data_IF_720519998401
#
_entry.id   IF_720519998401
#
_cell.length_a   1.000
_cell.length_b   1.000
_cell.length_c   1.000
_cell.angle_alpha   90.00
_cell.angle_beta   90.00
_cell.angle_gamma   90.00
#
_symmetry.space_group_name_H-M   'P 1'
#
loop_
_entity.id
_entity.type
_entity.pdbx_description
1 polymer ?
#
# COMPACT_ATOMS: atom_id res chain seq x y z
N UNK A 1 -17.59 9.24 5.99
CA UNK A 1 -17.78 7.93 5.23
C UNK A 1 -16.30 7.58 4.63
N UNK A 2 -15.92 6.62 5.16
CA UNK A 2 -14.44 6.21 5.36
C UNK A 2 -14.12 5.55 3.93
N UNK A 3 -13.53 6.91 3.67
CA UNK A 3 -13.04 6.37 2.03
C UNK A 3 -11.63 5.51 2.45
N UNK A 4 -11.47 4.30 1.48
CA UNK A 4 -10.62 3.51 1.62
C UNK A 4 -9.59 3.94 0.62
N UNK A 5 -8.35 3.64 0.46
CA UNK A 5 -7.51 4.36 -0.55
C UNK A 5 -7.78 3.77 -2.24
N UNK A 6 -8.23 2.59 -2.13
CA UNK A 6 -8.73 2.32 -3.06
C UNK A 6 -9.98 3.15 -3.88
N UNK A 7 -11.17 3.25 -3.08
CA UNK A 7 -12.23 4.36 -3.31
C UNK A 7 -11.31 5.80 -3.55
N UNK A 8 -10.46 5.67 -3.26
CA UNK A 8 -9.87 7.59 -3.74
C UNK A 8 -9.12 7.43 -4.88
N UNK A 9 -8.72 6.23 -5.04
CA UNK A 9 -7.88 5.72 -6.83
C UNK A 9 -9.11 5.48 -7.72
N UNK A 10 -10.47 5.50 -7.29
CA UNK A 10 -11.59 5.13 -8.18
C UNK A 10 -12.13 5.83 -8.93
N UNK A 11 -11.90 7.01 -7.69
CA UNK A 11 -12.54 8.46 -8.55
C UNK A 11 -11.68 8.85 -8.96
N UNK A 12 -10.60 9.45 -8.67
CA UNK A 12 -9.51 10.13 -9.69
C UNK A 12 -9.45 9.28 -10.99
N UNK A 13 -9.39 8.11 -11.08
CA UNK A 13 -9.40 7.39 -12.61
C UNK A 13 -10.64 8.05 -13.21
N UNK A 14 -11.85 7.84 -12.16
CA UNK A 14 -13.24 7.84 -13.32
C UNK A 14 -13.33 9.85 -13.88
N UNK A 15 -12.72 10.47 -12.29
CA UNK A 15 -12.30 11.70 -13.51
C UNK A 15 -11.24 11.90 -14.35
N UNK A 16 -10.12 11.35 -14.14
CA UNK A 16 -9.30 10.60 -15.59
C UNK A 16 -10.01 10.81 -17.11
N UNK A 17 -10.70 9.62 -16.76
CA UNK A 17 -11.30 9.13 -17.77
C UNK A 17 -12.72 9.90 -18.54
N UNK A 18 -12.99 10.67 -17.63
CA UNK A 18 -14.19 12.37 -17.91
C UNK A 18 -13.16 12.67 -18.72
N UNK A 19 -11.77 13.14 -18.85
CA UNK A 19 -10.79 14.29 -19.30
C UNK A 19 -10.75 15.42 -18.42
N UNK A 20 -11.12 15.11 -17.00
CA UNK A 20 -10.74 16.30 -16.49
C UNK A 20 -9.37 16.55 -16.13
N UNK A 21 -8.80 17.68 -15.80
CA UNK A 21 -7.31 17.83 -15.66
C UNK A 21 -7.43 17.93 -13.75
N UNK A 22 -6.18 17.60 -13.61
CA UNK A 22 -5.65 17.59 -11.96
C UNK A 22 -6.51 18.64 -11.19
N UNK A 23 -6.35 19.93 -11.52
CA UNK A 23 -6.77 21.32 -10.61
C UNK A 23 -8.27 21.02 -10.41
N UNK A 24 -9.47 20.57 -11.61
CA UNK A 24 -10.58 20.68 -11.77
C UNK A 24 -11.14 18.87 -10.91
N UNK A 25 -10.14 17.71 -11.09
CA UNK A 25 -10.12 16.98 -9.91
C UNK A 25 -9.70 16.97 -8.28
N UNK A 26 -9.05 17.72 -8.28
CA UNK A 26 -8.91 18.37 -7.03
C UNK A 26 -10.35 19.21 -6.50
N UNK A 27 -10.50 20.02 -7.36
CA UNK A 27 -12.04 21.16 -6.80
C UNK A 27 -13.05 20.19 -6.65
N UNK A 28 -13.47 19.20 -7.27
CA UNK A 28 -13.93 18.33 -7.14
C UNK A 28 -14.23 17.45 -6.09
N UNK A 29 -13.01 16.96 -6.26
CA UNK A 29 -12.96 16.44 -4.50
C UNK A 29 -13.03 16.68 -3.48
N UNK A 30 -12.76 17.85 -3.14
CA UNK A 30 -12.77 19.19 -2.21
C UNK A 30 -14.35 19.05 -1.76
N UNK A 31 -14.95 19.51 -3.08
CA UNK A 31 -16.11 20.37 -3.23
C UNK A 31 -17.10 18.51 -1.97
N UNK A 32 -16.98 17.56 -2.98
CA UNK A 32 -17.60 16.06 -2.20
C UNK A 32 -16.84 16.04 -0.88
N UNK A 33 -16.14 15.92 -0.91
CA UNK A 33 -15.58 14.88 0.34
C UNK A 33 -14.98 15.79 1.81
N UNK A 34 -14.38 17.66 0.94
CA UNK A 34 -13.70 18.27 1.88
C UNK A 34 -12.68 17.69 2.46
N UNK A 35 -13.23 17.44 4.17
CA UNK A 35 -11.89 16.93 5.14
C UNK A 35 -11.68 15.52 4.71
N UNK A 36 -12.35 14.75 4.11
CA UNK A 36 -11.81 13.63 3.83
C UNK A 36 -11.33 13.35 1.74
N UNK A 37 -11.11 14.25 2.14
CA UNK A 37 -10.18 14.42 0.21
C UNK A 37 -9.16 14.24 0.67
N UNK A 38 -8.34 12.88 -0.55
CA UNK A 38 -6.99 12.90 -0.41
C UNK A 38 -6.44 14.18 -0.80
N UNK A 39 -4.82 14.18 -0.27
CA UNK A 39 -4.22 15.28 -0.42
C UNK A 39 -3.63 15.47 -1.97
N UNK A 40 -3.66 16.24 -2.35
CA UNK A 40 -3.10 17.16 -3.83
C UNK A 40 -2.13 16.53 -4.11
N UNK A 41 -1.12 16.35 -3.43
CA UNK A 41 -0.18 15.41 -4.36
C UNK A 41 -0.22 13.79 -4.43
N UNK A 42 -1.36 13.42 -3.57
CA UNK A 42 -1.78 12.08 -3.90
C UNK A 42 -2.49 12.22 -5.62
N UNK A 43 -3.55 12.83 -5.23
CA UNK A 43 -4.34 13.08 -6.54
C UNK A 43 -3.38 12.97 -7.91
N UNK A 44 -2.35 14.18 -7.95
CA UNK A 44 -1.69 14.44 -9.00
C UNK A 44 -0.58 13.06 -9.31
N UNK A 45 -0.32 12.51 -7.97
CA UNK A 45 0.84 11.50 -8.29
C UNK A 45 -0.14 10.18 -9.05
N UNK A 46 -1.23 9.98 -8.44
CA UNK A 46 -1.98 8.77 -9.14
C UNK A 46 -3.00 9.17 -11.02
N UNK A 47 -2.50 10.62 -11.12
CA UNK A 47 -3.24 11.26 -12.43
C UNK A 47 -1.93 10.96 -13.20
N UNK A 48 -1.08 11.11 -12.71
CA UNK A 48 0.30 10.69 -13.68
C UNK A 48 0.63 9.34 -13.89
N UNK A 49 0.09 8.64 -12.70
CA UNK A 49 0.14 6.93 -13.10
C UNK A 49 -0.89 6.87 -14.18
N UNK A 50 -1.46 6.78 -14.20
CA UNK A 50 -3.19 6.64 -15.39
C UNK A 50 -2.54 7.59 -16.67
N UNK A 51 -1.88 8.46 -16.77
CA UNK A 51 -1.27 8.98 -18.09
C UNK A 51 -0.12 8.29 -18.29
N UNK A 52 0.37 7.50 -17.59
CA UNK A 52 1.54 6.25 -18.23
C UNK A 52 0.84 5.22 -18.16
N UNK A 53 -0.27 4.47 -18.58
CA UNK A 53 -1.15 3.85 -18.49
C UNK A 53 -0.80 2.87 -17.59
N UNK A 54 -1.10 2.87 -16.24
CA UNK A 54 -1.62 2.17 -15.24
C UNK A 54 -2.95 1.78 -15.15
N UNK A 55 -3.19 0.44 -15.21
CA UNK A 55 -5.44 0.03 -14.98
C UNK A 55 -5.68 -0.09 -13.35
N UNK A 56 -4.38 -0.53 -12.54
CA UNK A 56 -4.47 -1.30 -11.30
C UNK A 56 -4.73 -0.11 -10.33
N UNK A 57 -5.93 -0.44 -9.96
CA UNK A 57 -5.98 0.66 -8.87
C UNK A 57 -6.20 0.19 -7.02
N UNK A 58 -5.59 -1.35 -7.40
CA UNK A 58 -4.67 -1.92 -5.89
C UNK A 58 -3.36 -1.12 -5.81
N UNK A 59 -3.21 -1.22 -4.45
CA UNK A 59 -1.29 -1.25 -4.67
C UNK A 59 -1.09 -2.45 -4.82
N UNK A 60 0.04 -2.55 -5.72
CA UNK A 60 1.00 -3.38 -5.74
C UNK A 60 1.47 -4.09 -4.47
N UNK A 61 1.72 -5.39 -4.07
CA UNK A 61 2.03 -5.88 -2.78
C UNK A 61 3.03 -5.21 -2.63
N UNK A 62 3.66 -4.44 -1.64
CA UNK A 62 4.98 -4.20 -1.25
C UNK A 62 5.44 -5.60 -1.08
N UNK A 63 6.12 -6.02 -1.87
CA UNK A 63 7.04 -7.31 -1.38
C UNK A 63 8.14 -6.73 -0.34
N UNK A 64 7.68 -6.74 1.16
CA UNK A 64 8.82 -6.49 1.99
C UNK A 64 9.99 -7.26 2.12
N UNK A 65 10.80 -6.83 2.86
CA UNK A 65 12.02 -7.07 3.02
C UNK A 65 11.65 -9.53 2.67
N UNK A 66 12.79 -9.45 1.70
CA UNK A 66 12.85 -11.21 1.95
C UNK A 66 13.26 -11.77 3.32
N UNK A 67 12.18 -12.42 3.72
CA UNK A 67 12.92 -12.75 5.45
C UNK A 67 13.92 -13.98 5.04
N UNK A 68 14.86 -13.54 4.53
CA UNK A 68 15.56 -14.76 3.85
C UNK A 68 16.02 -15.76 5.20
N UNK A 69 16.39 -15.14 6.28
CA UNK A 69 16.57 -15.98 7.73
C UNK A 69 15.53 -16.74 8.45
N UNK A 70 13.83 -16.58 7.51
CA UNK A 70 12.92 -17.56 8.30
C UNK A 70 12.43 -18.19 6.95
N UNK A 71 13.27 -19.12 6.78
CA UNK A 71 12.93 -20.41 6.35
C UNK A 71 12.31 -21.67 7.38
N UNK A 72 11.68 -22.70 6.72
CA UNK A 72 10.59 -23.42 7.22
C UNK A 72 11.91 -24.51 8.56
N UNK A 73 13.24 -24.61 7.77
CA UNK A 73 14.45 -25.03 8.46
C UNK A 73 14.63 -24.33 9.77
N UNK A 74 15.37 -23.19 9.38
CA UNK A 74 15.40 -22.40 10.18
C UNK A 74 14.70 -22.29 11.70
N UNK A 75 13.07 -22.34 11.53
CA UNK A 75 12.37 -22.46 12.41
C UNK A 75 12.33 -23.68 12.86
N UNK A 76 12.65 -24.57 11.95
CA UNK A 76 12.44 -26.20 13.14
C UNK A 76 13.78 -26.47 13.93
N UNK A 77 14.91 -25.86 13.41
CA UNK A 77 16.28 -25.70 13.88
C UNK A 77 16.31 -24.71 15.52
N UNK A 78 15.94 -24.05 15.17
CA UNK A 78 15.21 -22.95 16.33
C UNK A 78 14.37 -23.48 17.13
N UNK A 79 13.33 -24.25 16.98
CA UNK A 79 12.44 -25.02 18.14
C UNK A 79 13.33 -26.45 18.70
N UNK A 80 14.10 -26.67 17.29
CA UNK A 80 14.91 -27.94 18.09
C UNK A 80 15.71 -27.57 19.45
N UNK A 81 16.57 -26.26 19.28
CA UNK A 81 17.06 -25.67 20.42
C UNK A 81 16.59 -25.25 21.97
N UNK A 82 15.70 -24.90 21.38
CA UNK A 82 14.70 -24.39 22.25
C UNK A 82 13.99 -25.35 23.47
N UNK A 83 13.62 -26.53 22.85
CA UNK A 83 13.11 -28.05 22.94
C UNK A 83 14.14 -28.50 24.10
N UNK A 84 15.25 -28.59 23.46
CA UNK A 84 16.52 -29.30 24.18
C UNK A 84 16.85 -28.56 25.55
N UNK A 85 16.92 -27.34 25.31
CA UNK A 85 17.34 -26.42 26.47
C UNK A 85 16.89 -24.87 26.40
N UNK A 86 15.39 -25.02 27.12
CA UNK A 86 14.54 -23.91 27.67
C UNK A 86 15.27 -22.79 28.37
N UNK A 87 16.54 -22.62 28.79
CA UNK A 87 16.99 -21.60 29.17
C UNK A 87 18.47 -20.88 28.15
N UNK A 88 18.36 -21.26 26.78
CA UNK A 88 19.09 -20.60 25.58
C UNK A 88 18.59 -19.23 25.58
N UNK A 89 19.80 -18.40 25.26
CA UNK A 89 19.91 -17.05 24.51
C UNK A 89 19.28 -16.70 23.38
N UNK A 90 19.04 -15.84 23.22
CA UNK A 90 19.26 -15.00 21.59
C UNK A 90 20.88 -15.37 20.82
N UNK A 91 21.90 -14.97 21.51
CA UNK A 91 23.15 -15.69 21.53
C UNK A 91 23.26 -16.58 21.02
N UNK A 92 23.07 -18.01 21.43
CA UNK A 92 23.24 -19.35 21.91
C UNK A 92 21.89 -19.53 20.91
N UNK A 93 21.45 -19.11 20.02
CA UNK A 93 20.55 -19.48 18.36
C UNK A 93 21.02 -19.03 17.23
#
# INVERSE_FOLDING_TARGET
MDLTREHCRAIIYHNFSRGLSQDKCLSELVSIYDVETPSQTTIYRWHAEFRRGRVSLSTVSSSGRPRTAVTPENIAAVRTIILDDHHVTYEQI
#
